data_IF_254261117802
#
_entry.id   IF_254261117802
#
_cell.length_a   1.000
_cell.length_b   1.000
_cell.length_c   1.000
_cell.angle_alpha   90.00
_cell.angle_beta   90.00
_cell.angle_gamma   90.00
#
_symmetry.space_group_name_H-M   'P 1'
#
loop_
_entity.id
_entity.type
_entity.pdbx_description
1 polymer ?
#
# COMPACT_ATOMS: atom_id res chain seq x y z
N UNK A 1 66.60 5.73 -58.99
CA UNK A 1 66.41 5.84 -57.70
C UNK A 1 64.49 6.41 -57.49
N UNK A 2 63.86 4.86 -56.99
CA UNK A 2 62.69 5.34 -56.85
C UNK A 2 62.01 5.56 -55.51
N UNK A 3 61.24 6.91 -55.53
CA UNK A 3 59.84 7.02 -54.91
C UNK A 3 59.29 8.33 -54.71
N UNK A 4 58.25 8.26 -54.96
CA UNK A 4 57.68 9.38 -54.71
C UNK A 4 56.28 9.26 -53.58
N UNK A 5 56.34 9.75 -52.35
CA UNK A 5 55.64 9.67 -51.21
C UNK A 5 54.18 10.74 -51.84
N UNK A 6 53.31 9.54 -52.00
CA UNK A 6 51.91 10.24 -52.14
C UNK A 6 51.12 10.23 -51.03
N UNK A 7 50.63 11.17 -50.02
CA UNK A 7 49.73 11.19 -48.86
C UNK A 7 48.53 11.04 -49.86
N UNK A 8 48.20 9.83 -49.27
CA UNK A 8 46.35 9.27 -49.84
C UNK A 8 45.57 10.01 -49.20
N UNK A 9 44.88 10.85 -49.21
CA UNK A 9 43.67 11.48 -48.59
C UNK A 9 42.18 10.33 -48.51
N UNK A 10 42.82 9.61 -47.31
CA UNK A 10 41.50 8.36 -47.43
C UNK A 10 40.50 9.02 -46.53
N UNK A 11 39.17 9.74 -47.33
CA UNK A 11 38.34 10.12 -46.80
C UNK A 11 37.50 9.46 -46.21
N UNK A 12 37.18 8.47 -45.44
CA UNK A 12 36.15 7.52 -44.88
C UNK A 12 34.98 7.80 -45.03
N UNK A 13 34.42 8.04 -46.33
CA UNK A 13 32.96 8.17 -46.01
C UNK A 13 32.13 6.87 -45.37
N UNK A 14 32.25 7.42 -44.32
CA UNK A 14 31.30 6.42 -43.32
C UNK A 14 29.25 6.79 -44.30
N UNK A 15 28.63 5.61 -44.66
CA UNK A 15 27.64 5.93 -45.16
C UNK A 15 27.13 6.83 -44.16
N UNK A 16 26.57 7.81 -43.74
CA UNK A 16 25.60 8.61 -43.35
C UNK A 16 24.43 8.03 -43.56
N UNK A 17 23.88 6.78 -42.70
CA UNK A 17 22.54 6.41 -42.78
C UNK A 17 21.71 7.82 -42.39
N UNK A 18 21.67 8.85 -42.87
CA UNK A 18 20.78 9.88 -43.10
C UNK A 18 19.25 9.18 -42.26
N UNK A 19 19.12 9.75 -41.33
CA UNK A 19 17.54 9.01 -40.68
C UNK A 19 16.70 9.59 -41.37
N UNK A 20 15.66 9.39 -41.85
CA UNK A 20 14.72 9.85 -42.80
C UNK A 20 13.88 9.93 -41.93
N UNK A 21 13.40 11.34 -41.90
CA UNK A 21 12.15 11.66 -41.06
C UNK A 21 10.77 11.64 -41.60
N UNK A 22 9.90 11.22 -41.26
CA UNK A 22 8.52 11.75 -41.21
C UNK A 22 8.42 13.00 -39.96
N UNK A 23 7.48 13.77 -41.23
CA UNK A 23 6.92 14.75 -40.38
C UNK A 23 5.94 15.59 -41.39
N UNK A 24 4.60 15.16 -40.83
CA UNK A 24 3.43 15.22 -41.30
C UNK A 24 3.55 17.30 -41.36
N UNK A 25 1.81 17.83 -41.78
CA UNK A 25 1.88 19.07 -41.94
C UNK A 25 0.71 19.20 -40.79
N UNK A 26 1.86 19.70 -39.51
CA UNK A 26 1.46 19.97 -38.41
C UNK A 26 2.14 19.66 -36.63
N UNK A 27 1.51 19.53 -35.78
CA UNK A 27 2.18 18.96 -34.31
C UNK A 27 1.39 17.60 -34.49
N UNK A 28 0.76 16.79 -34.85
CA UNK A 28 0.22 15.48 -34.78
C UNK A 28 -0.60 14.84 -35.78
N UNK A 29 -0.14 13.84 -35.99
CA UNK A 29 -0.28 12.63 -37.37
C UNK A 29 -1.78 12.26 -36.73
N UNK A 30 -3.19 12.12 -37.23
CA UNK A 30 -4.46 11.20 -36.95
C UNK A 30 -4.17 9.94 -37.93
N UNK A 31 -4.26 8.92 -36.98
CA UNK A 31 -4.34 7.65 -37.86
C UNK A 31 -5.71 6.56 -37.56
N UNK A 32 -6.14 6.85 -38.36
CA UNK A 32 -7.15 5.34 -38.23
C UNK A 32 -7.40 4.32 -38.58
N UNK A 33 -6.19 3.76 -39.49
CA UNK A 33 -5.86 2.40 -39.51
C UNK A 33 -4.68 2.03 -39.89
N UNK A 34 -4.21 0.97 -39.33
CA UNK A 34 -2.53 0.57 -40.12
C UNK A 34 -1.57 0.85 -40.86
N UNK A 35 -2.90 1.12 -42.73
CA UNK A 35 -2.43 1.31 -43.84
C UNK A 35 -2.05 2.36 -44.00
N UNK A 36 -2.86 3.13 -42.88
CA UNK A 36 -2.57 4.79 -42.62
C UNK A 36 -1.17 4.90 -42.38
N UNK A 37 -0.64 4.62 -41.45
CA UNK A 37 0.42 4.27 -40.48
C UNK A 37 1.85 3.73 -41.37
N UNK A 38 0.94 2.58 -42.11
CA UNK A 38 2.46 2.27 -42.89
C UNK A 38 2.71 3.57 -44.27
N UNK A 39 1.86 3.94 -44.48
CA UNK A 39 1.83 4.49 -45.55
C UNK A 39 2.66 5.96 -45.21
N UNK A 40 2.34 7.01 -43.90
CA UNK A 40 3.27 7.70 -43.52
C UNK A 40 4.53 7.41 -42.86
N UNK A 41 4.74 6.36 -42.20
CA UNK A 41 5.99 5.70 -41.71
C UNK A 41 6.64 5.36 -42.99
N UNK A 42 6.54 4.87 -44.35
CA UNK A 42 7.55 4.19 -45.46
C UNK A 42 8.57 4.83 -45.68
N UNK A 43 9.55 3.83 -45.65
CA UNK A 43 10.89 4.39 -45.74
C UNK A 43 11.28 5.26 -44.43
N UNK A 44 10.68 5.70 -43.45
CA UNK A 44 11.22 6.87 -42.66
C UNK A 44 11.95 5.42 -41.66
N UNK A 45 12.90 6.40 -41.18
CA UNK A 45 13.63 5.63 -39.54
C UNK A 45 13.22 6.84 -38.43
N UNK A 46 12.72 7.38 -38.28
CA UNK A 46 12.34 8.41 -37.23
C UNK A 46 11.20 9.73 -37.82
N UNK A 47 9.86 9.08 -36.67
CA UNK A 47 8.95 10.06 -37.10
C UNK A 47 8.71 11.40 -36.05
N UNK A 48 8.92 12.67 -36.36
CA UNK A 48 9.10 13.80 -35.98
C UNK A 48 7.45 14.60 -35.53
N UNK A 49 6.64 13.83 -34.72
CA UNK A 49 5.29 13.90 -34.50
C UNK A 49 5.00 13.55 -33.82
N UNK A 50 3.60 14.22 -32.77
CA UNK A 50 2.93 13.35 -31.96
C UNK A 50 2.04 12.13 -32.90
N UNK A 51 2.01 10.87 -32.55
CA UNK A 51 0.96 9.59 -33.83
C UNK A 51 -0.18 9.63 -32.70
N UNK A 52 -1.16 9.89 -33.47
CA UNK A 52 -2.65 9.97 -32.54
C UNK A 52 -3.57 8.55 -33.17
N UNK A 53 -3.90 8.07 -32.66
CA UNK A 53 -4.65 7.41 -33.18
C UNK A 53 -6.11 6.93 -32.55
N UNK A 54 -7.23 7.25 -33.42
CA UNK A 54 -8.65 7.14 -33.49
C UNK A 54 -9.23 6.29 -32.72
N UNK A 55 -10.26 6.63 -32.21
CA UNK A 55 -11.46 5.52 -31.42
C UNK A 55 -11.47 4.05 -32.18
N UNK A 56 -11.53 4.81 -33.83
CA UNK A 56 -12.01 3.63 -34.50
C UNK A 56 -11.04 2.80 -34.75
N UNK A 57 -9.67 2.97 -34.50
CA UNK A 57 -8.68 2.11 -34.61
C UNK A 57 -8.92 0.72 -34.29
N UNK A 58 -8.80 -0.61 -35.18
CA UNK A 58 -9.18 -1.87 -35.11
C UNK A 58 -8.05 -2.67 -34.45
N UNK A 59 -7.60 -3.69 -33.97
CA UNK A 59 -7.13 -4.71 -34.15
C UNK A 59 -5.71 -4.76 -33.74
N UNK A 60 -4.29 -4.48 -34.08
CA UNK A 60 -3.18 -4.39 -33.76
C UNK A 60 -2.51 -3.45 -34.57
N UNK A 61 -1.73 -2.34 -33.55
CA UNK A 61 -0.65 -1.25 -33.89
C UNK A 61 0.63 -2.20 -34.18
N UNK A 62 0.95 -1.76 -35.40
CA UNK A 62 2.68 -2.74 -35.77
C UNK A 62 3.37 -1.51 -36.17
N UNK A 63 4.21 -1.01 -35.02
CA UNK A 63 5.34 0.68 -35.74
C UNK A 63 6.89 -0.46 -36.14
N UNK A 64 6.94 -0.96 -37.42
CA UNK A 64 8.24 -1.58 -37.41
C UNK A 64 9.04 -0.55 -37.86
N UNK A 65 10.63 -1.01 -37.83
CA UNK A 65 11.51 0.11 -38.79
C UNK A 65 11.71 1.73 -38.35
N UNK A 66 10.76 2.19 -37.69
CA UNK A 66 10.64 3.20 -36.84
C UNK A 66 12.08 3.28 -35.37
N UNK A 67 12.54 3.83 -35.64
CA UNK A 67 13.92 3.92 -34.26
C UNK A 67 13.38 4.91 -33.14
N UNK A 68 13.45 6.46 -33.47
CA UNK A 68 12.96 7.51 -32.52
C UNK A 68 11.83 8.43 -33.23
N UNK A 69 10.92 8.46 -32.46
CA UNK A 69 9.60 9.39 -32.07
C UNK A 69 9.80 10.09 -31.35
N UNK A 70 9.90 11.48 -31.44
CA UNK A 70 9.98 12.74 -30.78
C UNK A 70 8.54 13.25 -30.44
N UNK A 71 7.43 12.88 -30.50
CA UNK A 71 5.76 13.58 -29.85
C UNK A 71 5.52 12.00 -28.75
N UNK A 72 4.48 12.34 -28.91
CA UNK A 72 3.80 11.15 -28.39
C UNK A 72 3.56 10.13 -28.98
N UNK A 73 2.84 8.51 -28.38
CA UNK A 73 2.00 7.76 -29.33
C UNK A 73 1.09 7.87 -27.73
N UNK A 74 -0.54 8.84 -29.13
CA UNK A 74 -1.51 8.32 -27.89
C UNK A 74 -2.55 7.82 -28.59
N UNK A 75 -3.55 7.37 -27.94
CA UNK A 75 -4.22 6.23 -27.87
C UNK A 75 -5.39 6.29 -26.68
N UNK A 76 -6.65 6.68 -27.52
CA UNK A 76 -7.68 7.11 -26.63
C UNK A 76 -9.16 6.37 -27.11
N UNK A 77 -9.46 5.63 -25.85
CA UNK A 77 -10.58 5.24 -26.20
C UNK A 77 -11.03 3.81 -27.51
N UNK A 78 -10.02 2.93 -27.45
CA UNK A 78 -10.07 2.15 -28.33
C UNK A 78 -10.62 0.71 -27.50
N UNK A 79 -12.09 0.14 -28.00
CA UNK A 79 -12.45 -1.11 -27.16
C UNK A 79 -12.29 -2.53 -28.38
N UNK A 80 -11.22 -1.95 -29.78
CA UNK A 80 -10.79 -2.95 -30.50
C UNK A 80 -9.64 -3.02 -30.51
N UNK A 81 -8.82 -2.34 -30.27
CA UNK A 81 -7.10 -2.40 -30.12
C UNK A 81 -7.02 -3.42 -29.13
N UNK A 82 -6.28 -4.58 -29.58
CA UNK A 82 -5.60 -5.62 -28.54
C UNK A 82 -4.47 -5.51 -28.77
N UNK A 83 -3.23 -5.10 -29.36
CA UNK A 83 -2.14 -5.18 -29.06
C UNK A 83 -1.17 -4.07 -29.29
N UNK A 84 -0.16 -3.69 -29.01
CA UNK A 84 0.93 -2.83 -29.64
C UNK A 84 2.11 -3.17 -29.44
N UNK A 85 2.69 -3.61 -31.03
CA UNK A 85 4.30 -3.51 -31.13
C UNK A 85 4.99 -2.59 -32.11
N UNK A 86 5.85 -2.26 -31.07
CA UNK A 86 6.80 -1.30 -31.52
C UNK A 86 8.16 -1.53 -31.11
N UNK A 87 8.54 -2.64 -32.43
CA UNK A 87 9.55 -3.68 -32.27
C UNK A 87 11.03 -2.89 -32.46
N UNK A 88 11.38 -1.96 -32.65
CA UNK A 88 12.71 -0.88 -33.38
C UNK A 88 13.16 0.52 -32.47
N UNK A 89 11.79 0.86 -31.94
CA UNK A 89 12.04 2.20 -31.57
C UNK A 89 13.26 1.98 -29.94
N UNK A 90 13.91 3.13 -29.74
CA UNK A 90 15.10 2.99 -28.87
C UNK A 90 14.45 4.47 -28.28
N UNK A 91 14.14 5.23 -28.75
CA UNK A 91 13.27 6.57 -27.95
C UNK A 91 12.00 7.14 -28.46
N UNK A 92 11.63 7.25 -27.79
CA UNK A 92 10.05 7.79 -27.68
C UNK A 92 9.96 8.69 -26.41
N UNK A 93 9.01 10.01 -27.01
CA UNK A 93 8.97 10.81 -25.70
C UNK A 93 7.96 10.41 -25.01
N UNK A 94 6.42 10.14 -25.65
CA UNK A 94 5.89 9.84 -24.51
C UNK A 94 4.68 8.40 -25.10
N UNK A 95 3.87 7.71 -24.26
CA UNK A 95 2.82 6.58 -24.50
C UNK A 95 1.72 6.97 -23.44
N UNK A 96 0.90 7.15 -24.04
CA UNK A 96 -0.54 7.66 -23.84
C UNK A 96 -1.70 6.47 -24.07
N UNK A 97 -2.12 5.91 -22.99
CA UNK A 97 -3.21 5.33 -23.05
C UNK A 97 -4.15 5.08 -22.39
N UNK A 98 -5.37 5.38 -22.87
CA UNK A 98 -6.73 5.42 -22.10
C UNK A 98 -7.67 4.86 -22.95
N UNK A 99 -8.56 4.22 -21.90
CA UNK A 99 -9.86 3.70 -21.73
C UNK A 99 -9.30 2.43 -23.28
N UNK A 100 -8.84 1.98 -23.11
CA UNK A 100 -8.66 0.83 -23.73
C UNK A 100 -9.10 -0.90 -22.97
N UNK A 101 -10.29 -1.21 -23.48
CA UNK A 101 -10.74 -2.28 -23.07
C UNK A 101 -10.35 -3.91 -23.11
N UNK A 102 -9.64 -4.18 -24.26
CA UNK A 102 -9.49 -5.13 -25.05
C UNK A 102 -8.04 -5.76 -25.34
N UNK A 103 -7.33 -4.40 -24.53
CA UNK A 103 -5.60 -4.58 -25.04
C UNK A 103 -5.65 -5.64 -24.21
N UNK A 104 -4.66 -6.93 -24.64
CA UNK A 104 -3.82 -7.80 -24.25
C UNK A 104 -2.51 -7.37 -24.11
N UNK A 105 -1.67 -6.89 -25.16
CA UNK A 105 0.02 -6.47 -24.87
C UNK A 105 0.11 -5.20 -25.36
N UNK A 106 1.47 -5.05 -24.71
CA UNK A 106 1.83 -3.69 -25.24
C UNK A 106 3.37 -4.29 -25.09
N UNK A 107 4.28 -4.39 -26.13
CA UNK A 107 5.46 -4.74 -26.51
C UNK A 107 6.49 -3.41 -27.03
N UNK A 108 7.16 -2.92 -26.50
CA UNK A 108 8.67 -2.03 -26.72
C UNK A 108 9.86 -2.48 -26.25
N UNK A 109 10.48 -3.65 -27.31
CA UNK A 109 11.26 -3.68 -26.93
C UNK A 109 12.81 -3.86 -26.64
N UNK A 110 13.06 -2.50 -27.38
CA UNK A 110 14.25 -1.57 -28.05
C UNK A 110 14.18 -0.58 -26.83
N UNK A 111 13.76 -0.07 -26.16
CA UNK A 111 12.84 0.99 -25.85
C UNK A 111 14.23 0.85 -24.09
N UNK A 112 15.10 2.12 -24.61
CA UNK A 112 15.78 2.81 -23.28
C UNK A 112 15.34 3.87 -22.43
N UNK A 113 14.93 4.64 -23.48
CA UNK A 113 13.93 6.08 -22.08
C UNK A 113 13.09 6.23 -23.35
N UNK A 114 11.86 6.44 -21.80
CA UNK A 114 11.10 7.44 -22.48
C UNK A 114 10.42 8.53 -21.35
N UNK A 115 9.57 9.36 -21.69
CA UNK A 115 10.19 10.73 -20.80
C UNK A 115 8.48 10.81 -20.19
N UNK A 116 7.23 10.13 -20.67
CA UNK A 116 5.94 10.06 -19.68
C UNK A 116 5.27 8.67 -20.56
N UNK A 117 5.17 7.77 -19.52
CA UNK A 117 4.10 6.57 -19.46
C UNK A 117 2.71 6.31 -19.22
N UNK A 118 1.58 6.34 -19.79
CA UNK A 118 0.41 6.83 -19.28
C UNK A 118 -0.49 5.61 -19.92
N UNK A 119 -0.57 4.70 -18.71
CA UNK A 119 -1.09 3.63 -19.20
C UNK A 119 -2.52 3.14 -17.83
N UNK A 120 -3.69 3.79 -18.85
CA UNK A 120 -4.98 3.41 -17.98
C UNK A 120 -5.61 2.02 -18.82
N UNK A 121 -6.10 1.23 -18.51
CA UNK A 121 -6.66 -0.04 -19.13
C UNK A 121 -7.88 -0.74 -18.52
N UNK A 122 -8.65 -1.12 -18.42
CA UNK A 122 -9.55 -1.77 -17.79
C UNK A 122 -9.69 -3.23 -18.72
N UNK A 123 -8.82 -3.42 -19.21
CA UNK A 123 -8.68 -4.95 -19.67
C UNK A 123 -8.43 -6.25 -19.11
N UNK A 124 -8.82 -6.95 -18.53
CA UNK A 124 -8.68 -8.33 -17.93
C UNK A 124 -7.33 -8.75 -17.57
N UNK A 125 -6.42 -8.47 -18.23
CA UNK A 125 -5.15 -9.32 -17.92
C UNK A 125 -3.59 -9.21 -19.16
N UNK A 126 -3.62 -7.31 -19.51
CA UNK A 126 -2.86 -7.07 -20.21
C UNK A 126 -1.27 -7.54 -19.73
N UNK A 127 -0.79 -7.49 -20.37
CA UNK A 127 0.88 -7.79 -20.62
C UNK A 127 1.49 -6.54 -20.49
N UNK A 128 2.41 -5.88 -20.20
CA UNK A 128 3.45 -5.04 -20.59
C UNK A 128 4.81 -5.05 -20.65
N UNK A 129 5.50 -5.16 -21.44
CA UNK A 129 7.36 -5.47 -21.63
C UNK A 129 7.72 -4.22 -22.47
N UNK A 130 8.65 -3.70 -21.37
CA UNK A 130 9.75 -2.74 -21.81
C UNK A 130 10.85 -3.24 -21.11
N UNK A 131 12.05 -4.14 -21.69
CA UNK A 131 12.52 -5.01 -20.74
C UNK A 131 13.78 -4.45 -20.74
N UNK A 132 14.03 -3.18 -22.05
CA UNK A 132 15.39 -3.12 -22.31
C UNK A 132 15.21 -1.45 -21.77
N UNK A 133 14.28 -0.76 -20.88
CA UNK A 133 13.98 0.59 -20.53
C UNK A 133 15.09 1.18 -19.34
N UNK A 134 15.97 1.51 -19.60
CA UNK A 134 16.98 2.22 -18.30
C UNK A 134 16.23 3.35 -17.73
N UNK A 135 15.47 4.14 -18.01
CA UNK A 135 14.74 5.36 -17.39
C UNK A 135 13.81 5.78 -17.82
N UNK A 136 12.63 6.71 -17.15
CA UNK A 136 11.47 7.24 -17.39
C UNK A 136 11.42 8.57 -16.22
N UNK A 137 10.89 9.49 -17.12
CA UNK A 137 10.48 10.55 -15.67
C UNK A 137 9.55 10.39 -15.45
N UNK A 138 8.13 9.55 -15.64
CA UNK A 138 7.12 9.27 -15.10
C UNK A 138 6.38 7.87 -15.81
N UNK A 139 6.32 6.93 -14.91
CA UNK A 139 5.53 5.65 -15.28
C UNK A 139 3.79 5.24 -13.88
N UNK A 140 2.74 6.11 -15.37
CA UNK A 140 1.68 5.63 -14.63
C UNK A 140 1.16 4.52 -15.20
N UNK A 141 0.70 3.44 -14.05
CA UNK A 141 -0.05 2.19 -14.43
C UNK A 141 -1.29 2.02 -14.00
N UNK A 142 -2.35 2.28 -14.69
CA UNK A 142 -3.52 1.94 -13.92
C UNK A 142 -4.52 0.82 -14.55
N UNK A 143 -4.94 0.18 -14.09
CA UNK A 143 -5.49 -1.44 -14.43
C UNK A 143 -5.01 -2.98 -13.91
N UNK A 144 -5.33 -3.80 -14.06
CA UNK A 144 -5.64 -5.19 -13.68
C UNK A 144 -4.06 -6.10 -14.71
N UNK A 145 -2.62 -5.63 -14.37
CA UNK A 145 -1.85 -6.14 -15.51
C UNK A 145 -1.38 -7.77 -14.56
N UNK A 146 -1.01 -8.21 -16.08
CA UNK A 146 -0.90 -9.66 -15.52
C UNK A 146 0.44 -10.16 -15.40
N UNK A 147 1.51 -9.36 -15.79
CA UNK A 147 2.78 -9.15 -15.98
C UNK A 147 3.04 -7.31 -16.87
N UNK A 148 4.09 -7.04 -15.83
CA UNK A 148 5.00 -5.91 -16.31
C UNK A 148 6.07 -6.28 -16.32
N UNK A 149 6.92 -6.28 -17.58
CA UNK A 149 8.29 -6.26 -17.76
C UNK A 149 9.84 -5.28 -17.74
N UNK A 150 9.82 -4.61 -16.99
CA UNK A 150 11.10 -3.68 -16.14
C UNK A 150 12.69 -3.93 -15.89
N UNK A 151 13.19 -4.84 -16.57
CA UNK A 151 14.25 -5.57 -16.45
C UNK A 151 15.68 -4.65 -15.97
N UNK A 152 15.56 -3.91 -16.71
CA UNK A 152 16.45 -2.90 -16.88
C UNK A 152 16.05 -1.54 -16.47
N UNK A 153 15.10 -1.55 -15.60
CA UNK A 153 14.59 -0.20 -15.49
C UNK A 153 15.89 0.52 -14.20
N UNK A 154 16.55 1.31 -13.98
CA UNK A 154 16.96 1.77 -12.81
C UNK A 154 16.78 3.14 -12.16
N UNK A 155 16.06 4.05 -12.95
CA UNK A 155 15.65 5.22 -12.24
C UNK A 155 14.21 6.00 -12.77
N UNK A 156 13.81 6.11 -11.82
CA UNK A 156 12.52 7.10 -11.90
C UNK A 156 12.57 8.55 -11.43
N UNK A 157 12.33 9.16 -12.44
CA UNK A 157 12.49 11.03 -12.36
C UNK A 157 11.76 11.85 -11.52
N UNK A 158 10.45 11.37 -11.39
CA UNK A 158 9.25 12.07 -11.21
C UNK A 158 8.62 10.97 -10.45
N UNK A 159 7.87 10.26 -11.31
CA UNK A 159 6.55 9.43 -10.52
C UNK A 159 6.11 8.31 -11.13
N UNK A 160 6.61 7.43 -9.66
CA UNK A 160 6.68 5.99 -10.32
C UNK A 160 5.20 5.52 -9.25
N UNK A 161 3.91 5.08 -10.34
CA UNK A 161 2.35 4.98 -10.19
C UNK A 161 2.48 3.43 -10.83
N UNK A 162 1.54 2.46 -9.69
CA UNK A 162 1.38 0.72 -10.42
C UNK A 162 -0.06 0.81 -9.54
N UNK A 163 -0.98 1.07 -9.75
CA UNK A 163 -2.70 0.59 -9.29
C UNK A 163 -3.66 -0.36 -10.21
N UNK A 164 -4.05 -0.89 -9.28
CA UNK A 164 -5.15 -1.84 -10.22
C UNK A 164 -6.52 -1.12 -10.58
N UNK A 165 -6.45 0.23 -9.98
CA UNK A 165 -7.63 1.35 -10.05
C UNK A 165 -7.02 2.68 -10.26
N UNK A 166 -8.25 3.52 -10.77
CA UNK A 166 -7.73 5.08 -11.66
C UNK A 166 -7.26 5.65 -10.59
N UNK A 167 -7.90 5.72 -9.56
CA UNK A 167 -8.09 6.71 -7.60
C UNK A 167 -6.86 5.85 -6.78
N UNK A 168 -6.24 4.43 -7.11
CA UNK A 168 -5.89 4.22 -5.71
C UNK A 168 -6.13 3.77 -4.63
N UNK A 169 -7.27 3.56 -4.63
CA UNK A 169 -8.14 4.06 -3.35
C UNK A 169 -9.37 2.75 -3.40
N UNK A 170 -9.59 1.85 -3.89
CA UNK A 170 -10.44 1.04 -4.27
C UNK A 170 -10.94 0.99 -2.97
N UNK A 171 -12.36 0.96 -2.97
CA UNK A 171 -13.35 0.54 -1.50
C UNK A 171 -13.25 -0.97 -1.83
N UNK A 172 -13.11 -1.34 -2.30
CA UNK A 172 -12.95 -3.14 -2.06
C UNK A 172 -11.85 -3.33 -2.95
N UNK A 173 -11.34 -4.43 -2.48
CA UNK A 173 -10.08 -5.69 -3.08
C UNK A 173 -10.16 -6.00 -4.30
N UNK A 174 -9.62 -5.71 -5.25
CA UNK A 174 -9.95 -6.24 -6.62
C UNK A 174 -9.55 -7.87 -6.83
N UNK A 175 -10.13 -8.38 -7.81
CA UNK A 175 -10.79 -9.41 -7.73
C UNK A 175 -9.12 -10.70 -7.97
N UNK A 176 -8.89 -10.18 -8.92
CA UNK A 176 -7.22 -10.49 -8.46
C UNK A 176 -5.96 -9.78 -8.34
N UNK A 177 -5.12 -10.50 -7.88
CA UNK A 177 -3.70 -10.05 -7.11
C UNK A 177 -3.10 -9.64 -8.70
N UNK A 178 -2.06 -8.74 -8.16
CA UNK A 178 -0.54 -8.13 -9.36
C UNK A 178 0.55 -8.44 -8.13
N UNK A 179 1.34 -9.13 -9.47
CA UNK A 179 2.91 -9.12 -9.25
C UNK A 179 3.70 -7.81 -9.46
N UNK A 180 4.10 -6.54 -8.32
CA UNK A 180 4.62 -5.56 -8.95
C UNK A 180 6.16 -5.73 -8.74
N UNK A 181 7.37 -5.54 -9.55
CA UNK A 181 8.90 -6.48 -9.57
C UNK A 181 9.37 -5.19 -10.45
N UNK A 182 10.14 -4.26 -9.85
CA UNK A 182 11.29 -3.51 -10.87
C UNK A 182 12.85 -4.23 -10.19
N UNK A 183 12.72 -4.99 -10.25
CA UNK A 183 14.21 -5.79 -10.15
C UNK A 183 15.63 -5.14 -10.23
N UNK A 184 15.69 -4.06 -10.87
CA UNK A 184 17.08 -3.28 -11.10
C UNK A 184 16.86 -2.25 -10.87
N UNK A 185 15.65 -1.17 -10.33
CA UNK A 185 15.42 0.33 -9.50
C UNK A 185 15.80 0.68 -8.48
N UNK A 186 16.64 1.68 -8.52
CA UNK A 186 17.38 1.71 -7.91
C UNK A 186 17.35 3.24 -7.02
N UNK A 187 16.42 3.87 -7.76
CA UNK A 187 16.42 5.45 -7.09
C UNK A 187 15.03 5.83 -7.54
N UNK A 188 14.04 6.76 -6.96
CA UNK A 188 13.06 7.49 -7.48
C UNK A 188 13.14 8.94 -7.04
N UNK A 189 13.21 9.65 -8.17
CA UNK A 189 13.28 11.05 -7.81
C UNK A 189 12.33 12.13 -7.48
N UNK A 190 11.17 11.41 -7.54
CA UNK A 190 9.92 12.16 -6.89
C UNK A 190 9.25 11.05 -6.02
N UNK A 191 7.56 10.46 -6.47
CA UNK A 191 6.97 10.05 -5.94
C UNK A 191 6.63 8.33 -6.05
N UNK A 192 6.78 7.62 -4.95
CA UNK A 192 5.94 6.31 -5.58
C UNK A 192 4.56 5.72 -4.91
N UNK A 193 4.04 5.10 -5.45
CA UNK A 193 2.91 4.80 -5.13
C UNK A 193 2.58 3.13 -5.87
N UNK A 194 1.94 2.15 -4.87
CA UNK A 194 1.65 0.88 -5.38
C UNK A 194 -0.09 0.76 -4.44
N UNK A 195 -0.89 0.39 -5.57
CA UNK A 195 -2.47 0.42 -4.55
C UNK A 195 -2.87 -1.08 -5.35
N UNK A 196 -3.55 -1.71 -4.35
CA UNK A 196 -4.71 -2.66 -5.05
C UNK A 196 -4.22 -4.08 -4.34
N UNK A 197 -4.79 -5.04 -4.92
CA UNK A 197 -4.74 -6.48 -4.73
C UNK A 197 -3.38 -7.06 -4.94
N UNK A 198 -1.96 -6.65 -4.06
CA UNK A 198 -0.76 -6.48 -4.56
C UNK A 198 -0.14 -8.30 -3.64
N UNK A 199 0.22 -9.04 -4.78
CA UNK A 199 0.66 -10.41 -4.23
C UNK A 199 2.19 -10.54 -4.08
N UNK A 200 2.59 -9.71 -4.63
CA UNK A 200 4.03 -9.37 -4.45
C UNK A 200 4.78 -8.15 -4.62
N UNK A 201 5.31 -7.54 -3.77
CA UNK A 201 6.24 -6.11 -4.08
C UNK A 201 7.68 -6.29 -3.88
N UNK A 202 8.40 -6.26 -5.17
CA UNK A 202 9.55 -6.71 -5.45
C UNK A 202 10.35 -5.51 -5.75
N UNK A 203 11.16 -4.82 -5.03
CA UNK A 203 12.16 -3.63 -5.27
C UNK A 203 13.70 -4.03 -4.57
N UNK A 204 14.04 -4.73 -5.10
CA UNK A 204 15.38 -5.43 -4.11
C UNK A 204 16.37 -4.41 -4.40
N UNK A 205 16.75 -3.54 -5.37
CA UNK A 205 17.76 -2.14 -5.67
C UNK A 205 17.67 -1.12 -5.24
N UNK A 206 16.49 -1.00 -4.75
CA UNK A 206 15.89 0.59 -4.70
C UNK A 206 16.98 1.10 -2.96
N UNK A 207 17.69 1.99 -3.52
CA UNK A 207 18.38 2.93 -2.50
C UNK A 207 17.10 3.91 -2.10
N UNK A 208 16.87 5.14 -2.49
CA UNK A 208 16.55 5.94 -2.71
C UNK A 208 15.47 6.46 -2.98
N UNK A 209 14.42 6.60 -2.62
CA UNK A 209 13.36 7.63 -2.66
C UNK A 209 13.20 9.40 -2.40
N UNK A 210 12.94 10.04 -3.18
CA UNK A 210 13.02 11.74 -3.01
C UNK A 210 12.50 12.11 -2.28
N UNK A 211 10.94 11.60 -2.04
CA UNK A 211 9.39 12.22 -1.96
C UNK A 211 8.84 10.70 -0.98
N UNK A 212 7.52 11.10 -1.56
CA UNK A 212 6.88 10.33 -0.84
C UNK A 212 6.91 8.57 -1.15
N UNK A 213 6.52 7.29 -0.79
CA UNK A 213 6.40 5.98 -1.02
C UNK A 213 5.38 5.93 -0.29
N UNK A 214 4.27 5.59 -1.17
CA UNK A 214 2.97 4.84 -0.82
C UNK A 214 2.76 3.36 -0.94
N UNK A 215 2.11 2.67 -0.07
CA UNK A 215 2.05 1.08 -0.14
C UNK A 215 -0.02 0.72 0.13
N UNK A 216 -0.98 1.21 -0.24
CA UNK A 216 -2.20 0.85 -0.45
C UNK A 216 -2.78 -0.91 -0.91
N UNK A 217 -2.79 -1.60 0.06
CA UNK A 217 -2.71 -3.12 -0.15
C UNK A 217 -4.28 -3.43 0.26
N UNK A 218 -4.76 -3.87 -0.92
CA UNK A 218 -6.53 -4.33 -0.03
C UNK A 218 -6.36 -5.99 -0.92
N UNK A 219 -5.78 -6.67 -0.40
CA UNK A 219 -5.79 -8.02 -0.73
C UNK A 219 -5.30 -8.83 0.38
N UNK A 220 -4.94 -10.45 0.52
CA UNK A 220 -4.24 -11.34 1.88
C UNK A 220 -3.16 -10.69 2.33
N UNK A 221 -2.78 -10.92 3.75
CA UNK A 221 -1.66 -10.46 3.86
C UNK A 221 -0.51 -10.27 2.98
N UNK A 222 -0.65 -8.89 2.88
CA UNK A 222 1.42 -8.49 2.25
C UNK A 222 2.66 -8.44 3.58
N UNK A 223 3.75 -8.96 3.01
CA UNK A 223 4.61 -8.12 3.88
C UNK A 223 5.78 -7.99 3.35
N UNK A 224 6.23 -6.47 2.70
CA UNK A 224 6.70 -5.80 2.52
C UNK A 224 7.91 -6.11 2.38
N UNK A 225 8.78 -5.72 1.88
CA UNK A 225 10.46 -6.04 2.42
C UNK A 225 11.39 -4.92 0.92
N UNK A 226 11.84 -3.95 1.82
CA UNK A 226 12.58 -3.49 0.76
C UNK A 226 13.99 -3.38 1.26
N UNK A 227 14.89 -4.00 0.91
CA UNK A 227 16.06 -4.43 2.00
C UNK A 227 17.29 -3.46 1.83
N UNK A 228 17.44 -3.06 0.85
CA UNK A 228 18.26 -1.50 0.25
C UNK A 228 17.92 -0.24 0.41
N UNK A 229 16.36 -0.28 0.93
CA UNK A 229 16.11 1.56 0.98
C UNK A 229 17.08 1.74 2.18
N UNK A 230 17.58 3.07 1.85
CA UNK A 230 18.27 3.45 3.27
C UNK A 230 17.67 4.82 3.33
N UNK A 231 16.87 6.12 2.27
CA UNK A 231 16.78 6.99 2.47
C UNK A 231 15.34 7.54 1.73
N UNK A 232 14.07 7.99 2.57
CA UNK A 232 12.77 7.83 2.52
C UNK A 232 12.41 9.45 2.69
N UNK A 233 11.87 10.40 2.25
CA UNK A 233 11.40 11.66 2.76
C UNK A 233 9.78 10.98 4.07
N UNK A 234 8.74 10.45 3.21
CA UNK A 234 7.50 9.74 3.37
C UNK A 234 7.40 8.54 3.15
N UNK A 235 7.35 7.37 4.34
CA UNK A 235 6.75 6.25 3.89
C UNK A 235 5.55 5.66 4.52
N UNK A 236 4.48 5.30 3.51
CA UNK A 236 3.42 5.50 4.24
C UNK A 236 2.79 3.52 3.65
N UNK A 237 2.24 2.94 4.93
CA UNK A 237 1.55 1.42 4.43
C UNK A 237 0.16 1.70 5.07
N UNK A 238 -0.58 1.17 4.34
CA UNK A 238 -2.19 0.94 4.39
C UNK A 238 -2.50 -0.43 3.86
N UNK A 239 -3.08 -0.81 4.59
CA UNK A 239 -4.42 -1.95 4.65
C UNK A 239 -4.01 -3.17 5.24
N UNK A 240 -4.02 -4.36 4.12
CA UNK A 240 -3.73 -5.76 5.33
C UNK A 240 -2.01 -6.51 5.04
N UNK A 241 -1.36 -5.44 5.94
CA UNK A 241 0.52 -5.95 6.01
C UNK A 241 0.29 -6.06 7.60
N UNK A 242 1.35 -7.35 7.75
CA UNK A 242 1.44 -7.77 9.13
C UNK A 242 2.72 -7.37 9.17
N UNK A 243 3.92 -7.66 8.30
CA UNK A 243 5.48 -7.53 8.86
C UNK A 243 5.90 -6.45 7.72
N UNK A 244 6.61 -5.22 8.32
CA UNK A 244 7.31 -4.23 7.14
C UNK A 244 9.04 -5.11 7.62
N UNK A 245 9.44 -5.22 6.36
CA UNK A 245 10.90 -5.19 6.65
C UNK A 245 12.26 -4.07 5.72
N UNK A 246 12.81 -3.30 6.30
CA UNK A 246 13.40 -2.13 6.20
C UNK A 246 14.80 -2.14 6.64
N UNK A 247 15.62 -3.32 6.41
CA UNK A 247 17.19 -3.66 7.06
C UNK A 247 18.10 -2.45 7.24
N UNK A 248 18.07 -2.07 5.74
CA UNK A 248 19.26 -0.87 5.37
C UNK A 248 18.65 0.65 5.82
N UNK A 249 17.17 1.35 6.35
CA UNK A 249 16.66 2.27 6.72
C UNK A 249 17.40 3.02 7.60
N UNK A 250 17.73 4.61 6.67
CA UNK A 250 18.80 5.12 7.87
C UNK A 250 18.19 6.32 8.27
N UNK A 251 16.94 6.85 7.35
CA UNK A 251 16.63 8.53 6.92
C UNK A 251 15.22 8.27 6.39
N UNK A 252 14.26 9.12 7.27
CA UNK A 252 13.23 9.05 6.79
C UNK A 252 12.34 10.71 7.40
N UNK A 253 11.57 11.42 7.32
CA UNK A 253 11.23 12.66 7.46
C UNK A 253 9.52 11.94 8.19
N UNK A 254 8.68 11.31 7.88
CA UNK A 254 7.47 10.95 8.24
C UNK A 254 7.57 9.00 8.30
N UNK A 255 7.15 8.64 8.81
CA UNK A 255 6.58 6.92 9.10
C UNK A 255 4.92 6.95 9.24
N UNK A 256 4.07 6.82 8.37
CA UNK A 256 2.71 6.25 8.65
C UNK A 256 2.40 4.73 8.34
N UNK A 257 1.63 4.09 9.45
CA UNK A 257 1.19 2.84 9.21
C UNK A 257 -0.13 2.37 9.60
N UNK A 258 -0.80 2.39 8.62
CA UNK A 258 -2.63 2.08 8.98
C UNK A 258 -2.37 0.36 8.45
N UNK A 259 -2.97 -0.70 9.05
CA UNK A 259 -2.59 -1.93 8.97
C UNK A 259 -3.94 -2.46 9.35
N UNK A 260 -4.92 -3.46 9.00
CA UNK A 260 -5.89 -4.04 9.80
C UNK A 260 -5.58 -5.47 10.25
N UNK A 261 -3.51 -5.28 10.30
CA UNK A 261 -3.30 -7.01 10.69
C UNK A 261 -1.92 -6.80 11.80
N UNK A 262 -2.26 -7.67 13.05
CA UNK A 262 -1.24 -7.71 14.07
C UNK A 262 0.31 -7.04 13.64
N UNK A 263 1.08 -5.77 13.46
CA UNK A 263 1.92 -5.40 13.17
C UNK A 263 3.38 -5.92 13.53
N UNK A 264 3.85 -6.64 13.02
CA UNK A 264 5.81 -6.82 13.25
C UNK A 264 6.76 -5.64 12.64
N UNK A 265 7.32 -4.48 13.36
CA UNK A 265 7.65 -3.52 12.53
C UNK A 265 9.26 -3.84 13.33
N UNK A 266 10.56 -3.82 13.41
CA UNK A 266 11.84 -3.06 13.39
C UNK A 266 11.81 -2.11 12.29
N UNK A 267 12.28 -0.88 12.79
CA UNK A 267 12.71 0.41 11.87
C UNK A 267 13.91 0.98 12.42
N UNK A 268 14.92 0.26 12.13
CA UNK A 268 16.62 1.25 12.38
C UNK A 268 16.95 2.05 11.80
N UNK A 269 16.16 3.24 11.81
CA UNK A 269 16.30 3.99 11.13
C UNK A 269 16.93 4.97 12.17
N UNK A 270 17.71 6.07 11.76
CA UNK A 270 18.63 6.85 12.61
C UNK A 270 17.88 8.38 12.83
N UNK A 271 17.57 8.41 12.11
CA UNK A 271 16.30 9.84 11.94
C UNK A 271 14.90 9.70 11.44
N UNK A 272 13.42 9.71 12.00
CA UNK A 272 12.69 9.78 11.86
C UNK A 272 12.17 11.02 12.33
N UNK A 273 11.50 12.08 11.62
CA UNK A 273 10.81 13.38 12.23
C UNK A 273 9.76 12.95 12.39
N UNK A 274 8.48 12.16 12.15
CA UNK A 274 7.59 11.79 12.71
C UNK A 274 6.91 10.80 12.49
N UNK A 275 6.48 9.60 13.12
CA UNK A 275 6.13 8.34 13.37
C UNK A 275 4.75 8.24 13.95
N UNK A 276 4.13 7.86 13.14
CA UNK A 276 2.10 7.39 13.31
C UNK A 276 2.07 6.28 12.94
N UNK A 277 1.86 5.32 14.11
CA UNK A 277 1.34 3.97 14.09
C UNK A 277 -0.18 4.11 14.43
N UNK A 278 -0.94 3.25 13.92
CA UNK A 278 -2.46 2.91 14.14
C UNK A 278 -2.84 1.49 13.44
N UNK A 279 -3.04 0.40 14.52
CA UNK A 279 -3.12 -0.70 14.27
C UNK A 279 -3.99 -1.18 15.41
N UNK A 280 -4.89 -2.55 15.00
CA UNK A 280 -5.33 -3.00 15.70
C UNK A 280 -4.89 -3.76 17.02
N UNK A 281 -3.57 -4.61 16.77
CA UNK A 281 -2.47 -5.10 17.75
C UNK A 281 -1.45 -5.05 17.30
N UNK A 282 -0.33 -4.66 18.57
CA UNK A 282 1.26 -4.93 17.75
C UNK A 282 1.88 -5.97 18.75
N UNK A 283 2.12 -6.79 17.38
CA UNK A 283 3.14 -8.25 17.99
C UNK A 283 4.62 -7.92 18.29
N UNK A 284 5.04 -6.98 17.62
CA UNK A 284 6.69 -6.41 18.12
C UNK A 284 6.78 -4.99 17.36
N UNK A 285 7.52 -3.96 18.06
CA UNK A 285 7.60 -2.62 17.63
C UNK A 285 9.09 -2.45 17.93
N UNK A 286 9.94 -2.08 17.58
CA UNK A 286 11.49 -1.96 17.99
C UNK A 286 12.07 -0.58 16.58
N UNK A 287 12.78 0.55 17.54
CA UNK A 287 13.75 1.50 17.01
C UNK A 287 14.61 1.63 17.26
N UNK A 288 15.82 1.04 17.01
CA UNK A 288 16.47 0.58 17.96
C UNK A 288 18.21 1.73 17.61
N UNK A 289 18.23 2.22 16.51
CA UNK A 289 19.16 3.32 15.92
C UNK A 289 18.20 4.47 16.05
N UNK A 290 16.88 4.80 16.42
CA UNK A 290 16.02 6.31 16.75
C UNK A 290 16.77 7.37 17.73
N UNK A 291 17.50 8.37 16.98
CA UNK A 291 18.61 9.73 17.75
C UNK A 291 18.19 10.57 17.34
N UNK A 292 17.01 10.62 16.47
CA UNK A 292 16.27 11.80 16.14
C UNK A 292 15.03 11.90 15.57
N UNK A 293 14.02 12.41 16.41
CA UNK A 293 12.46 12.43 16.22
C UNK A 293 11.69 13.49 17.02
N UNK A 294 10.70 14.04 16.66
CA UNK A 294 10.11 15.20 17.16
C UNK A 294 8.60 14.42 17.55
N UNK A 295 8.00 13.56 17.14
CA UNK A 295 6.84 12.98 17.56
C UNK A 295 6.86 11.73 17.04
N UNK A 296 6.47 10.43 18.03
CA UNK A 296 6.04 9.17 18.19
C UNK A 296 4.50 9.28 18.20
N UNK A 297 3.59 8.92 17.64
CA UNK A 297 2.31 8.37 17.97
C UNK A 297 2.09 7.16 17.74
N UNK A 298 1.18 6.36 18.70
CA UNK A 298 0.97 5.14 18.47
C UNK A 298 -0.28 4.61 19.27
N UNK A 299 -1.05 4.47 18.63
CA UNK A 299 -2.25 4.14 18.39
C UNK A 299 -2.60 2.58 18.28
N UNK A 300 -3.26 1.74 19.29
CA UNK A 300 -3.72 0.34 19.23
C UNK A 300 -4.84 -0.08 19.79
N UNK A 301 -5.59 -1.01 19.26
CA UNK A 301 -6.84 -1.54 19.81
C UNK A 301 -6.22 -2.62 20.95
N UNK A 302 -5.50 -3.03 21.18
CA UNK A 302 -5.51 -4.01 21.93
C UNK A 302 -3.93 -3.61 23.22
N UNK A 303 -3.76 -4.23 24.16
CA UNK A 303 -2.71 -3.01 25.09
C UNK A 303 -1.30 -3.94 24.56
N UNK A 304 -0.49 -2.79 24.61
CA UNK A 304 0.96 -2.71 24.84
C UNK A 304 1.50 -2.20 25.95
N UNK A 305 3.22 -2.57 26.18
CA UNK A 305 3.97 -2.60 26.89
C UNK A 305 4.96 -0.77 26.30
N UNK A 306 3.67 -0.20 26.35
CA UNK A 306 4.66 1.80 25.55
C UNK A 306 5.62 1.95 26.70
N UNK A 307 5.27 1.94 27.80
CA UNK A 307 7.09 2.30 28.53
C UNK A 307 7.79 1.57 28.62
N UNK A 308 8.13 0.22 28.12
CA UNK A 308 9.24 -0.46 27.85
C UNK A 308 9.64 0.01 26.08
N UNK A 309 8.95 0.19 25.07
CA UNK A 309 9.23 0.75 23.81
C UNK A 309 9.32 2.63 24.43
N UNK A 310 8.94 3.33 25.11
CA UNK A 310 9.38 4.67 25.38
C UNK A 310 11.24 5.20 26.19
N UNK A 311 10.99 3.56 26.89
CA UNK A 311 12.74 3.72 27.37
C UNK A 311 13.78 3.17 25.91
N UNK A 312 13.51 2.33 25.23
CA UNK A 312 14.06 2.03 24.51
C UNK A 312 14.68 3.12 23.34
N UNK A 313 13.26 3.69 22.83
CA UNK A 313 14.16 5.26 22.48
C UNK A 313 15.15 5.75 23.03
N UNK A 314 16.47 6.00 21.97
CA UNK A 314 17.28 6.68 22.75
C UNK A 314 17.38 8.05 22.23
N UNK A 315 16.67 9.01 22.96
CA UNK A 315 16.42 10.15 22.79
C UNK A 315 18.19 10.53 23.13
N UNK A 316 18.81 11.43 21.83
CA UNK A 316 19.52 12.06 22.44
C UNK A 316 19.39 13.96 22.91
N UNK A 317 19.76 14.23 23.68
CA UNK A 317 19.22 14.82 25.07
C UNK A 317 19.03 16.40 24.62
N UNK A 318 19.28 17.00 23.17
CA UNK A 318 18.84 17.71 22.68
C UNK A 318 17.50 18.38 22.39
N UNK A 319 16.57 17.69 22.35
CA UNK A 319 15.27 18.03 22.03
C UNK A 319 14.78 16.70 23.03
N UNK A 320 13.61 17.10 23.49
CA UNK A 320 12.12 16.63 23.56
C UNK A 320 11.18 16.09 22.76
N UNK A 321 10.88 14.47 22.87
CA UNK A 321 10.22 13.98 21.85
C UNK A 321 8.81 13.79 22.29
N UNK A 322 7.72 14.00 21.25
CA UNK A 322 6.22 14.14 21.67
C UNK A 322 5.77 12.74 21.67
N UNK A 323 5.90 11.69 22.82
CA UNK A 323 5.50 10.83 22.68
C UNK A 323 4.19 10.52 23.41
N UNK A 324 3.47 10.16 22.29
CA UNK A 324 2.00 9.62 22.50
C UNK A 324 1.25 7.82 22.38
N UNK A 325 1.33 7.48 23.61
CA UNK A 325 0.53 6.06 23.05
C UNK A 325 -0.76 6.08 23.50
N UNK A 326 -1.50 5.38 22.99
CA UNK A 326 -3.09 5.70 22.95
C UNK A 326 -3.42 3.79 23.11
N UNK A 327 -3.46 3.27 24.15
CA UNK A 327 -3.58 1.58 23.58
C UNK A 327 -4.50 1.25 25.34
N UNK A 328 -5.28 0.28 24.95
CA UNK A 328 -6.20 0.15 26.46
C UNK A 328 -5.06 0.18 27.59
N UNK A 329 -5.40 0.31 28.58
CA UNK A 329 -4.81 0.10 29.97
C UNK A 329 -4.32 -1.27 30.55
N UNK A 330 -3.84 -1.64 30.24
CA UNK A 330 -3.36 -3.09 30.86
C UNK A 330 -3.61 -3.23 32.47
N UNK A 331 -4.98 -3.54 32.82
CA UNK A 331 -5.31 -4.04 34.27
C UNK A 331 -4.87 -5.19 34.64
N UNK A 332 -3.13 -5.01 34.31
CA UNK A 332 -2.66 -6.50 34.55
C UNK A 332 -1.94 -6.29 36.31
N UNK A 333 -2.70 -6.47 37.55
CA UNK A 333 -2.38 -6.03 38.83
C UNK A 333 -1.40 -6.94 38.83
N UNK A 334 -0.01 -6.04 39.42
CA UNK A 334 1.55 -7.39 39.63
C UNK A 334 0.76 -8.09 39.91
N UNK A 335 1.71 -9.30 40.15
CA UNK A 335 1.59 -10.66 40.53
C UNK A 335 1.42 -10.69 42.23
N UNK A 336 2.40 -9.67 42.85
CA UNK A 336 1.98 -9.38 43.96
C UNK A 336 0.98 -8.69 44.78
N UNK A 337 0.36 -8.08 43.81
CA UNK A 337 -1.37 -7.76 44.48
C UNK A 337 -2.33 -8.36 44.12
N UNK A 338 -1.96 -9.77 43.26
CA UNK A 338 -3.00 -10.83 43.23
C UNK A 338 -2.74 -11.52 44.78
N UNK A 339 -1.72 -12.12 45.04
CA UNK A 339 -1.68 -12.58 46.45
C UNK A 339 -1.68 -11.48 47.40
N UNK A 340 -1.85 -10.58 47.51
CA UNK A 340 -2.44 -9.92 48.58
C UNK A 340 -3.55 -9.57 49.22
N UNK A 341 -4.49 -9.51 47.71
CA UNK A 341 -5.94 -9.58 47.99
C UNK A 341 -6.53 -10.55 48.44
N UNK A 342 -5.96 -11.96 47.70
CA UNK A 342 -6.61 -13.44 48.34
C UNK A 342 -6.45 -14.05 49.81
N UNK A 343 -4.91 -13.23 50.51
CA UNK A 343 -4.93 -13.57 51.82
C UNK A 343 -5.51 -12.37 52.89
N UNK A 344 -6.13 -11.08 52.35
CA UNK A 344 -6.80 -10.01 52.91
C UNK A 344 -8.55 -10.55 52.96
N UNK A 345 -9.16 -11.16 52.14
CA UNK A 345 -10.12 -11.39 52.32
C UNK A 345 -10.48 -13.00 53.17
N UNK A 346 -9.73 -13.50 53.26
CA UNK A 346 -9.77 -15.49 53.32
C UNK A 346 -9.91 -14.85 55.25
N UNK A 347 -9.40 -13.98 55.69
CA UNK A 347 -8.86 -13.55 57.28
C UNK A 347 -10.51 -12.92 57.56
N UNK A 348 -10.87 -12.01 56.80
CA UNK A 348 -11.88 -10.95 57.27
C UNK A 348 -13.05 -11.57 56.90
N UNK A 349 -13.00 -12.61 56.07
CA UNK A 349 -14.48 -12.75 55.92
C UNK A 349 -14.58 -14.09 56.43
N UNK A 350 -14.01 -14.89 57.45
CA UNK A 350 -13.72 -16.24 57.89
C UNK A 350 -14.44 -15.71 59.67
N UNK A 351 -13.94 -14.39 59.72
CA UNK A 351 -14.45 -13.88 61.07
C UNK A 351 -15.75 -13.33 61.06
N UNK A 352 -16.19 -12.98 60.16
CA UNK A 352 -17.57 -12.31 60.27
C UNK A 352 -18.76 -13.51 59.97
N UNK A 353 -18.11 -14.66 59.61
CA UNK A 353 -19.05 -15.88 59.49
C UNK A 353 -19.34 -15.97 60.59
N UNK A 354 -17.54 -16.33 61.10
CA UNK A 354 -17.81 -16.89 62.59
C UNK A 354 -18.65 -15.92 63.79
N UNK A 355 -18.70 -14.88 63.82
CA UNK A 355 -19.79 -13.69 64.68
C UNK A 355 -20.74 -13.77 64.54
N UNK A 356 -21.44 -13.99 63.23
CA UNK A 356 -22.90 -14.45 62.90
C UNK A 356 -23.20 -15.79 63.33
N UNK A 357 -22.47 -17.06 63.03
CA UNK A 357 -22.95 -18.04 63.65
C UNK A 357 -22.88 -17.84 65.45
N UNK A 358 -21.83 -17.42 66.10
CA UNK A 358 -22.13 -17.12 67.15
C UNK A 358 -22.92 -16.50 67.63
N UNK A 359 -23.74 -15.19 67.00
CA UNK A 359 -24.98 -14.12 67.35
C UNK A 359 -26.22 -15.29 66.76
N UNK A 360 -26.16 -15.93 65.88
CA UNK A 360 -27.49 -16.85 65.58
C UNK A 360 -28.03 -17.75 66.53
N UNK A 361 -26.50 -19.03 67.48
CA UNK A 361 -26.59 -19.40 68.16
C UNK A 361 -27.32 -18.90 69.73
N UNK A 362 -26.63 -17.52 69.92
CA UNK A 362 -26.74 -16.83 71.27
C UNK A 362 -28.72 -16.26 70.85
N UNK A 363 -28.87 -16.10 69.87
CA UNK A 363 -30.79 -15.84 69.54
C UNK A 363 -31.54 -17.29 70.00
N UNK A 364 -31.17 -18.36 68.85
CA UNK A 364 -31.82 -19.74 69.74
C UNK A 364 -32.21 -19.89 71.01
N UNK A 365 -30.96 -19.49 71.66
CA UNK A 365 -30.53 -19.43 73.23
C UNK A 365 -31.85 -19.02 74.07
N UNK A 366 -31.86 -17.78 73.39
CA UNK A 366 -32.97 -17.09 74.29
C UNK A 366 -34.23 -17.24 73.71
N UNK A 367 -34.76 -17.96 72.68
CA UNK A 367 -36.20 -18.45 72.26
C UNK A 367 -36.34 -19.63 72.90
N UNK A 368 -36.04 -20.03 73.77
CA UNK A 368 -36.75 -21.32 74.41
C UNK A 368 -37.60 -20.73 75.67
N UNK A 369 -37.89 -19.94 75.88
CA UNK A 369 -38.99 -19.01 77.27
C UNK A 369 -40.01 -17.93 76.38
N UNK A 370 -40.32 -18.46 75.12
CA UNK A 370 -41.44 -17.65 74.81
C UNK A 370 -42.40 -18.43 73.44
N UNK A 371 -42.45 -20.02 73.90
CA UNK A 371 -43.73 -20.79 73.36
C UNK A 371 -45.10 -19.70 74.05
N UNK A 372 -46.06 -20.31 73.21
CA UNK A 372 -47.04 -19.94 73.34
C UNK A 372 -47.77 -18.40 73.29
N UNK A 373 -49.07 -18.23 72.49
CA UNK A 373 -49.73 -16.81 72.57
C UNK A 373 -49.52 -16.86 70.56
N UNK A 374 -49.47 -17.28 69.54
CA UNK A 374 -49.35 -16.81 68.35
C UNK A 374 -50.31 -17.67 67.29
N UNK A 375 -51.10 -18.61 67.80
CA UNK A 375 -51.83 -19.90 67.09
C UNK A 375 -53.52 -19.06 67.31
N UNK A 376 -53.71 -18.08 67.47
CA UNK A 376 -55.13 -17.30 68.06
C UNK A 376 -55.73 -16.42 66.45
N UNK A 377 -54.67 -15.83 66.02
CA UNK A 377 -55.02 -15.27 64.97
C UNK A 377 -55.19 -15.55 63.30
N UNK A 378 -54.63 -16.72 63.27
CA UNK A 378 -54.53 -17.67 62.32
C UNK A 378 -56.35 -17.77 61.88
N UNK A 379 -57.65 -17.63 62.29
CA UNK A 379 -58.81 -17.92 62.23
C UNK A 379 -59.49 -16.69 61.75
N UNK A 380 -59.08 -15.08 61.54
CA UNK A 380 -59.54 -13.96 61.26
C UNK A 380 -59.21 -13.48 59.64
N UNK A 381 -58.04 -13.93 59.47
CA UNK A 381 -57.99 -13.48 57.75
C UNK A 381 -58.86 -14.09 56.40
N UNK A 382 -59.44 -14.72 56.56
CA UNK A 382 -60.13 -15.96 55.62
C UNK A 382 -61.60 -14.88 55.21
N UNK A 383 -61.64 -13.70 54.17
CA UNK A 383 -62.32 -12.48 53.94
C UNK A 383 -62.12 -11.56 53.33
N UNK A 384 -62.49 -11.63 51.82
CA UNK A 384 -62.47 -10.14 50.98
C UNK A 384 -61.24 -10.14 50.35
N UNK A 385 -60.88 -9.90 49.02
CA UNK A 385 -61.95 -9.86 48.09
C UNK A 385 -61.40 -10.15 46.57
N UNK A 386 -61.47 -10.33 45.42
CA UNK A 386 -61.50 -9.97 44.44
C UNK A 386 -60.98 -9.13 43.36
N UNK A 387 -60.03 -9.63 42.42
CA UNK A 387 -60.45 -10.41 40.81
C UNK A 387 -60.96 -9.80 39.74
N UNK A 388 -60.73 -8.51 38.67
CA UNK A 388 -61.17 -8.19 37.84
C UNK A 388 -60.05 -7.19 36.86
N UNK A 389 -59.33 -7.37 35.94
CA UNK A 389 -60.10 -7.45 34.38
C UNK A 389 -58.97 -7.16 33.78
N UNK A 390 -58.58 -7.70 32.52
CA UNK A 390 -58.78 -7.02 31.13
C UNK A 390 -57.84 -7.66 30.15
N UNK A 391 -58.46 -7.64 28.83
CA UNK A 391 -57.94 -8.30 27.72
C UNK A 391 -57.25 -7.89 27.14
N UNK A 392 -56.17 -8.70 26.13
CA UNK A 392 -55.65 -7.77 24.55
C UNK A 392 -56.28 -7.49 23.55
N UNK A 393 -55.38 -6.99 22.61
CA UNK A 393 -55.89 -7.20 21.26
C UNK A 393 -55.06 -7.13 19.94
N UNK A 394 -54.97 -7.73 19.29
CA UNK A 394 -54.75 -8.47 18.32
C UNK A 394 -54.70 -6.97 17.12
N UNK A 395 -53.80 -6.88 16.09
CA UNK A 395 -54.09 -6.25 14.79
C UNK A 395 -52.49 -6.51 13.62
N UNK A 396 -52.99 -6.97 12.95
CA UNK A 396 -52.69 -7.09 11.23
C UNK A 396 -51.16 -6.90 10.53
N UNK A 397 -50.92 -7.69 9.27
CA UNK A 397 -50.83 -7.46 8.39
C UNK A 397 -50.85 -6.14 7.32
N UNK A 398 -49.24 -5.89 7.29
CA UNK A 398 -49.13 -5.69 5.64
C UNK A 398 -47.30 -6.13 5.06
#
# INVERSE_FOLDING_TARGET
>A
MFLPLWLLLAAASLPHVSARVCTPEGAFFDISTQEALDSFTNNCTAANSTLRFGTNYTDSLVLPNITNVTGDIEITASDRLESIEIPDVEHLSGLWISEALNLARISLPKVRYIENVYLNTSAASPVLELPLLERVDSLLLYGNWSSMAFDALHTVNDTLFVCQDEQCDPDTAPERSMDISFPALKQINGRAEFGGNIANLSLPELVTTASHMNIYHLGPILNPSLPKLDTVENLDFQGNISTIELPSIQKLDMFQCYTDEPLSLNLPAETAQYIYIDVPSIKSLSFPNLTNSSAVSIRSDEAYDCDKLHKSIRVDVQHDIIFYCDVPSSSGLSTGAKTGIGVGVGIAGLGLIGLAVVFWLRRRAKKKERGSHAEEQKMAAMGAGSGSDDSGKSLRSL
#
